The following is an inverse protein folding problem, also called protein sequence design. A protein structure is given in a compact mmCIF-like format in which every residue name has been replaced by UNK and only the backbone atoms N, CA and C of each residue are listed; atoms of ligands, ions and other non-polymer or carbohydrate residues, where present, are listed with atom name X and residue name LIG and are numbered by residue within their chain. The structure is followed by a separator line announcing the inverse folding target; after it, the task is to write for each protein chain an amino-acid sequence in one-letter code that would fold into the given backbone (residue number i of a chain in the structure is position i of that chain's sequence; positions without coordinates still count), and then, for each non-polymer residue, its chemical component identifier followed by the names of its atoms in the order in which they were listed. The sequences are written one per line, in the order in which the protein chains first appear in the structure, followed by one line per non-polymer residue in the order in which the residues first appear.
data_IF_144202684945
#
_entry.id   IF_144202684945
#
_cell.length_a   1.000
_cell.length_b   1.000
_cell.length_c   1.000
_cell.angle_alpha   90.00
_cell.angle_beta   90.00
_cell.angle_gamma   90.00
#
_symmetry.space_group_name_H-M   'P 1'
#
loop_
_entity.id
_entity.type
_entity.pdbx_description
1 polymer ?
#
# COMPACT_ATOMS: atom_id res chain seq x y z
N UNK A 1 14.49 5.99 9.85
CA UNK A 1 13.46 6.66 9.17
C UNK A 1 13.27 6.48 7.67
N UNK A 2 12.09 5.53 7.56
CA UNK A 2 12.30 5.63 5.60
C UNK A 2 11.09 6.72 5.27
N UNK A 3 11.67 7.19 4.49
CA UNK A 3 10.75 8.52 3.90
C UNK A 3 9.95 8.25 3.31
N UNK A 4 8.59 8.61 3.43
CA UNK A 4 7.34 7.72 2.59
C UNK A 4 6.78 9.25 1.53
N UNK A 5 7.04 9.14 0.19
CA UNK A 5 6.48 10.02 -0.87
C UNK A 5 5.51 9.61 -1.56
N UNK A 6 4.57 10.58 -1.86
CA UNK A 6 3.47 10.72 -2.40
C UNK A 6 3.37 12.04 -3.46
N UNK A 7 3.35 11.72 -5.05
CA UNK A 7 3.57 12.18 -6.09
C UNK A 7 1.70 12.56 -6.73
N UNK A 8 1.59 13.54 -6.52
CA UNK A 8 0.02 14.10 -6.79
C UNK A 8 0.29 14.54 -8.45
N UNK A 9 -0.65 13.52 -8.94
CA UNK A 9 -0.20 14.52 -10.61
C UNK A 9 -1.90 14.81 -10.95
N UNK A 10 -2.46 15.63 -11.21
CA UNK A 10 -3.98 16.26 -11.57
C UNK A 10 -3.68 17.06 -13.34
N UNK A 11 -4.19 15.74 -14.11
CA UNK A 11 -4.63 16.44 -15.52
C UNK A 11 -5.30 17.25 -15.50
N UNK A 12 -5.72 18.08 -17.29
CA UNK A 12 -6.56 18.95 -17.83
C UNK A 12 -7.80 18.32 -17.33
N UNK A 13 -8.41 17.54 -17.54
CA UNK A 13 -9.39 16.84 -18.07
C UNK A 13 -10.10 16.44 -16.36
N UNK A 14 -9.01 16.41 -15.26
CA UNK A 14 -9.07 16.23 -13.94
C UNK A 14 -9.07 15.05 -13.60
N UNK A 15 -8.56 14.06 -14.35
CA UNK A 15 -8.23 12.92 -13.79
C UNK A 15 -6.52 13.12 -13.14
N UNK A 16 -6.70 12.51 -11.58
CA UNK A 16 -5.73 12.21 -10.73
C UNK A 16 -5.16 11.11 -10.67
N UNK A 17 -3.39 11.02 -10.74
CA UNK A 17 -2.72 9.85 -10.58
C UNK A 17 -1.90 10.26 -9.29
N UNK A 18 -1.65 9.26 -8.56
CA UNK A 18 -0.98 9.25 -7.26
C UNK A 18 -0.07 8.40 -7.35
N UNK A 19 1.25 8.43 -7.10
CA UNK A 19 2.79 7.55 -7.22
C UNK A 19 2.89 7.52 -6.01
N UNK A 20 3.14 6.26 -4.92
CA UNK A 20 3.70 6.57 -4.07
C UNK A 20 4.97 5.77 -3.62
N UNK A 21 5.81 6.30 -3.22
CA UNK A 21 7.25 5.73 -3.22
C UNK A 21 7.67 5.41 -1.35
N UNK A 22 8.58 4.41 -1.07
CA UNK A 22 8.36 4.10 0.34
C UNK A 22 7.83 3.25 1.15
N UNK A 23 6.74 3.05 0.62
CA UNK A 23 5.60 2.42 1.24
C UNK A 23 6.03 1.05 1.02
N UNK A 24 5.91 0.14 1.69
CA UNK A 24 6.01 -1.52 1.73
C UNK A 24 4.74 -1.97 2.18
N UNK A 25 4.09 -3.39 1.42
CA UNK A 25 3.14 -4.26 1.34
C UNK A 25 1.87 -3.06 0.95
N UNK A 26 1.15 -3.65 2.06
CA UNK A 26 -0.50 -2.96 1.40
C UNK A 26 -0.74 -1.47 2.03
N UNK A 27 0.61 -1.07 2.86
CA UNK A 27 0.74 0.52 3.59
C UNK A 27 0.19 1.97 2.61
N UNK A 28 0.61 1.32 1.45
CA UNK A 28 0.29 2.30 0.63
C UNK A 28 -0.78 2.56 0.01
N UNK A 29 -2.31 1.29 0.33
CA UNK A 29 -3.32 1.45 0.41
C UNK A 29 -4.22 2.71 1.61
N UNK A 30 -3.77 2.44 3.18
CA UNK A 30 -4.24 3.49 3.83
C UNK A 30 -3.75 4.53 3.86
N UNK A 31 -2.46 4.52 3.11
CA UNK A 31 -2.27 5.89 2.85
C UNK A 31 -3.09 7.15 1.90
N UNK A 32 -3.25 6.35 0.83
CA UNK A 32 -4.32 6.45 -0.43
C UNK A 32 -5.79 7.06 0.39
N UNK A 33 -6.24 5.81 0.95
CA UNK A 33 -7.77 5.88 1.26
C UNK A 33 -8.27 7.27 1.98
N UNK A 34 -8.04 8.59 2.42
CA UNK A 34 -8.54 9.58 2.32
C UNK A 34 -8.37 10.21 1.46
N UNK A 35 -7.12 10.12 0.82
CA UNK A 35 -7.45 10.99 -0.57
C UNK A 35 -8.09 10.61 -1.78
N UNK A 36 -8.34 9.30 -1.73
CA UNK A 36 -9.15 8.52 -2.75
C UNK A 36 -10.73 8.72 -2.77
N UNK A 37 -10.91 9.16 -1.00
CA UNK A 37 -12.41 9.33 -0.89
C UNK A 37 -12.51 10.82 -1.27
N UNK A 38 -11.69 11.88 -0.66
CA UNK A 38 -11.96 13.20 -1.25
C UNK A 38 -12.36 13.85 -2.93
N UNK A 39 -10.98 13.17 -3.39
CA UNK A 39 -11.26 13.06 -4.88
C UNK A 39 -12.21 12.16 -5.36
N UNK A 40 -13.30 11.56 -4.90
CA UNK A 40 -14.81 11.21 -5.00
C UNK A 40 -14.75 9.66 -5.15
N UNK A 41 -13.97 8.54 -4.92
CA UNK A 41 -14.03 7.09 -4.21
C UNK A 41 -14.03 6.34 -5.47
N UNK A 42 -13.89 7.03 -6.60
CA UNK A 42 -13.42 6.34 -7.98
C UNK A 42 -12.33 5.92 -8.37
N UNK A 43 -11.82 4.53 -8.54
CA UNK A 43 -9.88 4.38 -9.10
C UNK A 43 -10.33 3.64 -10.25
N UNK A 44 -10.04 4.39 -11.38
CA UNK A 44 -9.75 3.74 -12.34
C UNK A 44 -8.59 2.94 -12.70
N UNK A 45 -7.65 2.89 -12.05
CA UNK A 45 -6.76 1.86 -12.68
C UNK A 45 -5.51 2.00 -10.73
N UNK A 46 -5.01 0.62 -10.33
CA UNK A 46 -3.78 0.92 -9.54
C UNK A 46 -3.10 -0.34 -10.03
N UNK A 47 -1.78 0.15 -10.03
CA UNK A 47 -1.14 -0.61 -9.97
C UNK A 47 0.00 -0.83 -8.96
N UNK A 48 0.52 -2.04 -8.60
CA UNK A 48 1.06 -2.00 -7.63
C UNK A 48 2.91 -2.26 -7.93
N UNK A 49 3.57 -1.53 -7.32
CA UNK A 49 5.21 -1.36 -7.50
C UNK A 49 5.69 -2.84 -6.89
N UNK A 50 6.86 -3.15 -6.56
CA UNK A 50 7.41 -3.97 -6.11
C UNK A 50 7.46 -4.45 -4.76
N UNK A 51 7.68 -3.07 -4.28
CA UNK A 51 7.76 -2.67 -2.77
C UNK A 51 6.01 -2.73 -2.20
N UNK A 52 5.18 -2.75 -2.87
CA UNK A 52 3.81 -3.03 -2.45
C UNK A 52 3.43 -4.43 -2.53
N UNK A 53 4.61 -5.55 -2.87
CA UNK A 53 5.13 -6.82 -2.75
C UNK A 53 5.60 -7.09 -1.64
N UNK A 54 6.55 -6.51 -1.09
CA UNK A 54 7.16 -6.86 0.17
C UNK A 54 6.07 -6.45 1.34
N UNK A 55 5.95 -7.60 1.45
CA UNK A 55 5.09 -7.92 2.45
C UNK A 55 5.95 -8.20 3.80
N UNK A 56 5.85 -7.15 4.62
CA UNK A 56 6.91 -7.97 6.19
C UNK A 56 6.38 -8.90 6.43
N UNK A 57 7.27 -10.09 6.56
CA UNK A 57 6.78 -11.48 6.49
C UNK A 57 6.58 -11.78 8.34
N UNK A 58 5.69 -11.37 9.05
CA UNK A 58 5.52 -12.24 10.08
C UNK A 58 4.27 -13.76 9.58
N UNK A 59 5.80 -14.35 9.50
CA UNK A 59 5.59 -16.05 9.13
C UNK A 59 5.29 -16.55 10.78
N UNK A 60 4.07 -16.39 11.24
CA UNK A 60 3.83 -16.89 12.64
C UNK A 60 4.05 -18.49 12.53
N UNK A 61 5.85 -18.88 12.95
CA UNK A 61 6.05 -20.36 13.35
C UNK A 61 5.14 -20.32 14.74
N UNK A 62 4.06 -21.50 14.49
CA UNK A 62 3.50 -21.97 15.56
C UNK A 62 4.68 -23.04 15.70
N UNK A 63 4.93 -23.48 16.24
CA UNK A 63 5.98 -24.68 16.88
C UNK A 63 4.90 -25.31 17.82
N UNK A 64 4.27 -25.92 16.60
CA UNK A 64 3.75 -27.57 17.57
C UNK A 64 4.80 -28.20 18.50
N UNK A 65 4.96 -27.80 19.94
CA UNK A 65 4.95 -28.77 20.52
C UNK A 65 4.31 -29.75 21.01
N UNK A 66 4.12 -30.99 20.22
CA UNK A 66 4.17 -32.42 20.12
C UNK A 66 4.60 -32.56 21.84
N UNK A 67 3.41 -32.65 22.82
CA UNK A 67 3.69 -32.81 23.98
C UNK A 67 4.28 -34.51 24.38
N UNK A 68 5.36 -34.68 24.90
CA UNK A 68 5.72 -36.12 25.54
C UNK A 68 4.94 -37.33 24.91
N UNK A 69 5.72 -37.99 25.18
CA UNK A 69 5.74 -39.82 25.48
C UNK A 69 5.98 -39.69 26.96
#
# INVERSE_FOLDING_TARGET
MELQEIDVFIEKDGQVRLEIRGAKGTQCLDLTKDLEAVLGGQVLLREMTPEADETSGQVTWQEQQSVGW
#
